data_IF_792613868997
#
_entry.id   IF_792613868997
#
_cell.length_a   1.000
_cell.length_b   1.000
_cell.length_c   1.000
_cell.angle_alpha   90.00
_cell.angle_beta   90.00
_cell.angle_gamma   90.00
#
_symmetry.space_group_name_H-M   'P 1'
#
loop_
_entity.id
_entity.type
_entity.pdbx_description
1 polymer ?
#
# COMPACT_ATOMS: atom_id res chain seq x y z
N UNK A 1 -18.99 -1.36 -20.18
CA UNK A 1 -18.12 -1.74 -19.13
C UNK A 1 -16.88 -0.88 -18.58
N UNK A 2 -17.33 -0.54 -17.28
CA UNK A 2 -16.57 0.58 -16.70
C UNK A 2 -15.23 0.09 -16.93
N UNK A 3 -14.33 0.79 -17.71
CA UNK A 3 -12.89 -0.18 -17.44
C UNK A 3 -12.28 0.34 -16.37
N UNK A 4 -12.18 -1.02 -15.55
CA UNK A 4 -11.47 -1.16 -14.07
C UNK A 4 -10.38 -0.19 -14.32
N UNK A 5 -10.89 0.75 -13.26
CA UNK A 5 -9.81 1.53 -13.11
C UNK A 5 -9.23 1.17 -12.42
N UNK A 6 -7.60 1.68 -12.99
CA UNK A 6 -6.42 1.42 -11.78
C UNK A 6 -6.43 1.60 -10.67
N UNK A 7 -6.15 0.51 -9.33
CA UNK A 7 -6.16 1.58 -8.32
C UNK A 7 -5.30 1.97 -8.31
N UNK A 8 -5.33 3.41 -7.38
CA UNK A 8 -4.09 4.07 -6.92
C UNK A 8 -3.42 3.61 -5.91
N UNK A 9 -1.72 3.24 -6.13
CA UNK A 9 -1.34 2.70 -5.85
C UNK A 9 -0.05 3.58 -5.36
N UNK A 10 0.24 3.54 -3.57
CA UNK A 10 1.44 4.59 -3.22
C UNK A 10 2.52 3.18 -2.85
N UNK A 11 3.49 3.46 -3.30
CA UNK A 11 4.36 2.41 -2.93
C UNK A 11 5.72 3.11 -2.01
N UNK A 12 5.98 2.63 -0.72
CA UNK A 12 6.82 2.87 0.52
C UNK A 12 7.68 1.65 0.60
N UNK A 13 8.88 2.40 0.90
CA UNK A 13 10.40 1.92 1.01
C UNK A 13 11.00 1.32 -0.13
N UNK A 14 10.57 1.40 -1.30
CA UNK A 14 10.55 0.78 -2.76
C UNK A 14 12.06 1.70 -2.68
N UNK A 15 13.11 1.04 -3.44
CA UNK A 15 14.21 1.51 -4.27
C UNK A 15 14.07 1.53 -5.50
N UNK A 16 14.78 2.25 -6.39
CA UNK A 16 14.39 2.52 -7.83
C UNK A 16 14.33 0.74 -8.52
N UNK A 17 14.96 -0.19 -8.11
CA UNK A 17 14.87 -1.25 -8.65
C UNK A 17 14.08 -2.07 -8.38
N UNK A 18 13.38 -1.96 -7.01
CA UNK A 18 12.01 -2.61 -6.11
C UNK A 18 11.15 -1.90 -7.07
N UNK A 19 11.08 -0.95 -7.07
CA UNK A 19 9.83 0.19 -7.89
C UNK A 19 9.24 -0.34 -9.29
N UNK A 20 11.40 -0.37 -9.76
CA UNK A 20 10.63 -0.99 -11.51
C UNK A 20 9.90 -2.79 -12.00
N UNK A 21 10.51 -3.77 -10.75
CA UNK A 21 10.05 -4.90 -10.54
C UNK A 21 8.89 -5.02 -10.43
N UNK A 22 8.41 -4.15 -9.16
CA UNK A 22 6.58 -3.66 -9.05
C UNK A 22 6.08 -3.32 -10.15
N UNK A 23 6.31 -2.39 -10.73
CA UNK A 23 5.98 -1.88 -12.30
C UNK A 23 5.71 -2.54 -13.20
N UNK A 24 6.88 -3.71 -13.38
CA UNK A 24 6.74 -4.94 -14.70
C UNK A 24 6.09 -5.72 -14.21
N UNK A 25 6.02 -6.25 -12.73
CA UNK A 25 4.76 -6.81 -12.46
C UNK A 25 3.14 -6.49 -12.22
N UNK A 26 3.35 -5.55 -12.34
CA UNK A 26 2.09 -4.66 -12.39
C UNK A 26 1.72 -4.72 -14.02
N UNK A 27 2.54 -4.15 -14.48
CA UNK A 27 2.13 -3.92 -16.36
C UNK A 27 1.99 -5.67 -17.42
N UNK A 28 2.67 -6.27 -16.65
CA UNK A 28 2.07 -7.58 -17.19
C UNK A 28 1.13 -8.44 -16.87
N UNK A 29 0.36 -7.83 -15.51
CA UNK A 29 -1.05 -8.31 -15.23
C UNK A 29 -2.51 -7.30 -15.99
N UNK A 30 -1.71 -6.30 -16.84
CA UNK A 30 -2.53 -4.91 -17.33
C UNK A 30 -2.43 -3.98 -16.52
N UNK A 31 -2.20 -4.05 -15.16
CA UNK A 31 -2.29 -3.00 -13.86
C UNK A 31 -1.27 -2.20 -14.31
N UNK A 32 -1.33 -0.71 -13.49
CA UNK A 32 0.10 0.01 -13.32
C UNK A 32 -0.34 0.83 -11.85
N UNK A 33 0.64 1.62 -11.26
CA UNK A 33 0.30 2.36 -10.43
C UNK A 33 0.05 3.64 -11.33
N UNK A 34 -1.03 4.13 -10.43
CA UNK A 34 -2.06 5.38 -10.89
C UNK A 34 -0.76 6.72 -11.10
N UNK A 35 0.01 6.28 -9.67
CA UNK A 35 0.29 7.30 -8.87
C UNK A 35 2.03 7.93 -9.14
N UNK A 36 2.65 8.39 -8.86
CA UNK A 36 3.77 8.81 -9.03
C UNK A 36 5.17 7.96 -7.99
N UNK A 37 6.09 7.73 -8.49
CA UNK A 37 6.96 6.92 -7.71
C UNK A 37 7.77 8.08 -6.53
N UNK A 38 7.57 7.71 -5.37
CA UNK A 38 8.54 8.48 -4.58
C UNK A 38 9.48 7.53 -4.33
N UNK A 39 11.11 8.14 -4.87
CA UNK A 39 12.11 7.39 -4.28
C UNK A 39 12.90 7.58 -2.94
N UNK A 40 12.48 6.56 -2.63
CA UNK A 40 13.34 6.65 -0.81
C UNK A 40 14.53 6.84 -0.53
N UNK A 41 15.13 8.06 -0.17
CA UNK A 41 16.31 8.38 -0.51
C UNK A 41 16.97 7.44 1.18
N UNK A 42 15.84 7.10 1.86
CA UNK A 42 16.21 6.30 3.39
C UNK A 42 14.34 5.62 4.05
N UNK A 43 14.68 5.42 4.69
CA UNK A 43 13.67 4.45 5.25
C UNK A 43 12.48 5.46 6.28
N UNK A 44 13.09 6.45 6.97
CA UNK A 44 11.89 7.57 7.21
C UNK A 44 11.80 8.46 6.20
N UNK A 45 12.88 8.89 5.22
CA UNK A 45 12.01 9.93 4.15
C UNK A 45 11.26 9.33 3.08
N UNK A 46 10.97 7.90 3.09
CA UNK A 46 10.14 7.28 2.06
C UNK A 46 8.55 7.23 2.79
N UNK A 47 8.63 7.16 4.69
CA UNK A 47 7.06 7.00 5.40
C UNK A 47 6.72 8.92 5.27
N UNK A 48 7.90 9.55 5.86
CA UNK A 48 7.38 11.43 5.74
C UNK A 48 6.30 11.95 4.84
N UNK A 49 7.38 10.87 3.45
CA UNK A 49 6.74 11.65 2.32
C UNK A 49 5.46 10.83 1.65
N UNK A 50 5.27 9.84 2.02
CA UNK A 50 4.01 8.92 2.01
C UNK A 50 2.83 9.30 2.70
N UNK A 51 3.44 10.06 4.41
CA UNK A 51 2.51 10.40 4.98
C UNK A 51 1.85 12.14 4.50
N UNK A 52 2.93 12.55 3.92
CA UNK A 52 2.40 14.05 3.11
C UNK A 52 1.35 13.55 2.26
N UNK A 53 1.80 12.80 1.25
CA UNK A 53 1.02 12.59 0.12
C UNK A 53 -0.06 11.85 0.35
N UNK A 54 -0.68 10.99 1.88
CA UNK A 54 -1.92 10.70 2.18
C UNK A 54 -2.98 11.84 2.53
N UNK A 55 -1.99 12.75 3.42
CA UNK A 55 -3.06 13.97 3.74
C UNK A 55 -3.56 14.81 2.72
N UNK A 56 -2.87 14.59 1.79
CA UNK A 56 -2.89 16.02 0.96
C UNK A 56 -4.10 15.53 -0.56
N UNK A 57 -3.80 13.67 -0.45
CA UNK A 57 -4.63 12.99 -1.73
C UNK A 57 -5.33 12.28 -1.14
N UNK A 58 -6.62 12.12 -1.00
CA UNK A 58 -7.56 10.74 0.08
C UNK A 58 -7.94 10.11 -1.61
N UNK A 59 -7.41 9.89 -2.56
CA UNK A 59 -7.23 9.13 -3.51
C UNK A 59 -6.66 7.58 -3.61
N UNK A 60 -5.81 7.63 -2.28
CA UNK A 60 -5.26 6.09 -2.73
C UNK A 60 -6.03 5.04 -2.39
N UNK A 61 -5.79 3.75 -2.84
CA UNK A 61 -6.91 2.52 -2.83
C UNK A 61 -5.95 1.52 -2.29
N UNK A 62 -4.08 1.48 -2.68
CA UNK A 62 -3.53 0.71 -1.34
C UNK A 62 -2.08 1.65 -1.63
N UNK A 63 -1.65 1.13 -0.28
CA UNK A 63 -0.39 1.47 -0.09
C UNK A 63 0.15 0.05 -0.01
N UNK A 64 1.82 0.08 -0.77
CA UNK A 64 2.49 -0.85 -0.55
C UNK A 64 3.69 -0.65 0.44
N UNK A 65 3.74 -1.49 1.08
CA UNK A 65 5.49 -1.73 2.05
C UNK A 65 5.71 -3.08 1.67
N UNK A 66 7.04 -2.24 0.81
CA UNK A 66 7.92 -3.71 0.56
C UNK A 66 9.30 -3.51 -0.22
N UNK A 67 10.17 -4.41 -0.35
CA UNK A 67 11.53 -4.58 -0.68
C UNK A 67 12.21 -3.39 0.18
N UNK A 68 12.25 -3.27 1.83
CA UNK A 68 12.93 -1.90 2.69
C UNK A 68 14.10 -2.18 3.07
N UNK A 69 15.45 -2.55 1.54
CA UNK A 69 16.71 -2.50 1.89
C UNK A 69 17.14 -1.19 2.76
N UNK A 70 17.80 -1.26 3.62
CA UNK A 70 17.90 -0.22 4.65
C UNK A 70 17.19 0.24 5.52
N UNK A 71 16.13 -0.58 6.35
CA UNK A 71 14.73 0.10 6.86
C UNK A 71 15.47 -0.29 8.30
N UNK A 72 15.22 0.18 9.06
CA UNK A 72 15.52 -0.80 10.81
C UNK A 72 14.26 -1.20 10.69
N UNK A 73 13.70 -1.91 11.94
CA UNK A 73 12.63 -2.65 12.54
C UNK A 73 11.99 -1.68 13.25
N UNK A 74 12.36 -0.94 14.31
CA UNK A 74 12.49 0.64 14.38
C UNK A 74 11.32 1.58 13.94
N UNK A 75 11.99 1.50 12.95
CA UNK A 75 11.34 2.40 11.72
C UNK A 75 10.30 1.97 10.92
N UNK A 76 10.36 0.88 10.67
CA UNK A 76 9.19 0.13 9.85
C UNK A 76 7.93 0.01 10.86
N UNK A 77 8.14 -0.07 12.10
CA UNK A 77 6.96 0.01 13.20
C UNK A 77 6.29 1.67 13.01
N UNK A 78 7.43 2.56 13.47
CA UNK A 78 6.93 3.82 13.70
C UNK A 78 6.11 4.69 12.68
N UNK A 79 7.21 3.80 10.88
CA UNK A 79 6.19 4.58 9.98
C UNK A 79 4.98 3.69 9.87
N UNK A 80 4.32 2.01 10.08
CA UNK A 80 3.61 1.83 9.91
C UNK A 80 2.73 2.55 10.96
N UNK A 81 2.82 2.68 12.35
CA UNK A 81 2.09 3.71 13.28
C UNK A 81 1.49 4.95 12.93
N UNK A 82 2.77 5.70 12.50
CA UNK A 82 2.33 6.96 11.49
C UNK A 82 0.93 7.26 10.69
N UNK A 83 1.55 5.98 9.60
CA UNK A 83 0.59 5.35 8.46
C UNK A 83 -0.55 5.21 8.63
N UNK A 84 -1.10 4.39 9.95
CA UNK A 84 -2.05 3.78 10.35
C UNK A 84 -3.03 4.92 10.52
N UNK A 85 -2.52 5.86 11.63
CA UNK A 85 -3.68 7.60 12.18
C UNK A 85 -3.74 7.70 10.74
N UNK A 86 -2.75 8.19 9.83
CA UNK A 86 -3.16 8.87 8.76
C UNK A 86 -4.35 8.13 7.83
N UNK A 87 -4.03 7.06 7.46
CA UNK A 87 -5.09 6.16 6.79
C UNK A 87 -6.93 6.40 7.24
N UNK A 88 -6.23 6.02 9.05
CA UNK A 88 -7.59 5.70 9.49
C UNK A 88 -8.44 7.24 9.72
N UNK A 89 -7.91 8.25 9.23
CA UNK A 89 -8.28 9.64 9.47
C UNK A 89 -9.39 10.01 8.49
N UNK A 90 -9.10 9.02 7.78
CA UNK A 90 -9.62 9.54 5.90
C UNK A 90 -10.80 8.57 5.93
N UNK A 91 -11.94 9.43 4.90
CA UNK A 91 -12.95 8.81 4.83
C UNK A 91 -13.28 7.32 3.63
N UNK A 92 -12.09 6.86 2.97
CA UNK A 92 -11.82 6.18 1.88
C UNK A 92 -10.86 4.87 2.68
N UNK A 93 -11.65 3.70 2.82
CA UNK A 93 -10.65 2.70 3.16
C UNK A 93 -9.98 2.27 2.20
N UNK A 94 -8.64 2.44 2.64
CA UNK A 94 -7.34 2.21 1.94
C UNK A 94 -7.17 1.26 2.36
N UNK A 95 -6.08 -0.18 1.47
CA UNK A 95 -5.63 -1.47 1.58
C UNK A 95 -4.04 -1.10 1.77
N UNK A 96 -3.70 -1.89 2.89
CA UNK A 96 -2.25 -1.88 2.82
C UNK A 96 -1.53 -3.29 2.84
N UNK A 97 -0.67 -3.63 1.86
CA UNK A 97 0.02 -4.66 1.29
C UNK A 97 1.17 -4.18 1.86
N UNK A 98 1.67 -5.46 2.79
CA UNK A 98 3.22 -5.62 2.76
C UNK A 98 3.82 -6.99 2.40
N UNK A 99 5.01 -6.79 1.49
CA UNK A 99 5.50 -7.93 1.45
C UNK A 99 7.54 -7.30 1.07
N UNK A 100 7.84 -9.02 1.33
CA UNK A 100 9.66 -8.67 1.37
C UNK A 100 10.42 -8.02 2.33
N UNK A 101 9.48 -7.89 3.61
CA UNK A 101 10.12 -7.28 4.91
C UNK A 101 10.30 -8.65 5.73
N UNK A 102 11.63 -8.64 5.98
CA UNK A 102 12.11 -9.92 6.93
C UNK A 102 12.39 -9.30 7.94
N UNK A 103 12.49 -8.37 8.76
CA UNK A 103 12.51 -7.99 10.18
C UNK A 103 11.82 -5.96 10.54
N UNK A 104 10.61 -6.26 10.88
CA UNK A 104 9.79 -6.91 11.82
C UNK A 104 8.84 -8.45 10.91
N UNK A 105 9.03 -9.04 10.77
CA UNK A 105 7.81 -10.19 10.27
C UNK A 105 6.47 -9.37 10.22
N UNK A 106 6.28 -9.30 8.77
CA UNK A 106 5.06 -8.60 8.24
C UNK A 106 3.89 -8.63 8.94
N UNK A 107 3.40 -9.81 9.67
CA UNK A 107 2.19 -9.87 10.54
C UNK A 107 2.22 -8.91 11.72
N UNK A 108 3.40 -8.76 12.16
CA UNK A 108 3.86 -7.77 13.33
C UNK A 108 3.00 -6.01 12.53
N UNK A 109 3.56 -5.63 11.71
CA UNK A 109 3.05 -4.71 11.10
C UNK A 109 1.90 -4.82 10.59
N UNK A 110 1.19 -5.99 9.96
CA UNK A 110 -0.11 -5.72 9.80
C UNK A 110 -0.68 -6.00 11.30
N UNK A 111 -0.91 -6.39 11.71
CA UNK A 111 -1.49 -5.82 13.64
C UNK A 111 -1.15 -4.42 13.80
N UNK A 112 0.13 -3.80 13.64
CA UNK A 112 -0.16 -1.84 13.86
C UNK A 112 -1.00 -1.00 13.00
N UNK A 113 -1.20 -1.88 11.84
CA UNK A 113 -2.43 -1.39 10.69
C UNK A 113 -3.45 -1.95 11.35
N UNK A 114 -3.84 -2.62 11.08
CA UNK A 114 -5.15 -3.21 12.42
C UNK A 114 -5.77 -3.25 13.50
N UNK A 115 -4.52 -2.31 14.33
CA UNK A 115 -5.00 -2.03 15.47
C UNK A 115 -5.77 -0.49 15.57
N UNK A 116 -5.58 0.23 14.08
CA UNK A 116 -6.16 1.82 13.92
C UNK A 116 -6.86 1.37 12.52
N UNK A 117 -7.92 0.27 12.86
CA UNK A 117 -8.61 -0.04 11.90
C UNK A 117 -8.48 -0.34 10.45
N UNK A 118 -6.65 -0.11 10.11
CA UNK A 118 -6.68 -0.21 8.73
C UNK A 118 -6.31 -1.82 7.73
N UNK A 119 -7.56 -1.55 6.73
CA UNK A 119 -6.89 -3.21 6.27
C UNK A 119 -5.81 -3.37 5.74
N UNK A 120 -5.09 -4.26 6.45
CA UNK A 120 -3.65 -4.65 6.25
C UNK A 120 -3.80 -6.21 5.69
N UNK A 121 -2.66 -6.74 4.84
CA UNK A 121 -2.02 -8.11 4.58
C UNK A 121 -0.33 -8.07 4.21
N UNK A 122 -0.20 -9.26 5.21
CA UNK A 122 1.17 -9.84 4.59
C UNK A 122 1.07 -10.65 3.34
N UNK A 123 1.21 -10.32 2.46
CA UNK A 123 0.60 -10.91 1.30
C UNK A 123 1.41 -9.45 -0.24
N UNK A 124 1.49 -10.53 -1.31
CA UNK A 124 2.14 -9.53 -2.80
C UNK A 124 1.18 -8.64 -3.04
N UNK A 125 1.86 -7.61 -3.55
CA UNK A 125 1.29 -6.31 -4.25
C UNK A 125 0.00 -6.72 -5.12
N UNK A 126 0.06 -7.92 -5.88
CA UNK A 126 -0.83 -8.54 -6.35
C UNK A 126 -1.95 -9.26 -6.24
N UNK A 127 -1.87 -10.11 -4.97
CA UNK A 127 -2.67 -10.75 -4.55
C UNK A 127 -3.59 -9.57 -4.14
N UNK A 128 -3.48 -8.65 -3.31
CA UNK A 128 -4.11 -7.69 -2.58
C UNK A 128 -4.83 -6.81 -3.76
N UNK A 129 -4.48 -6.24 -4.55
CA UNK A 129 -4.91 -5.62 -6.34
C UNK A 129 -6.22 -6.55 -6.27
N UNK A 130 -5.72 -8.08 -6.77
CA UNK A 130 -6.99 -9.25 -7.00
C UNK A 130 -8.38 -9.11 -6.02
N UNK A 131 -7.86 -8.96 -4.82
CA UNK A 131 -8.48 -9.11 -3.60
C UNK A 131 -9.45 -7.73 -3.51
N UNK A 132 -8.80 -7.19 -3.74
CA UNK A 132 -10.00 -5.52 -3.73
C UNK A 132 -10.26 -5.46 -5.07
N UNK A 133 -10.22 -6.10 -6.16
CA UNK A 133 -11.04 -5.88 -7.35
C UNK A 133 -12.28 -6.66 -7.07
N UNK A 134 -12.12 -7.95 -6.37
CA UNK A 134 -13.03 -8.96 -6.39
C UNK A 134 -14.21 -8.27 -5.32
N UNK A 135 -13.63 -7.48 -3.89
CA UNK A 135 -14.28 -7.14 -3.02
C UNK A 135 -15.30 -5.83 -3.88
N UNK A 136 -14.85 -5.37 -4.85
CA UNK A 136 -15.40 -4.23 -5.17
C UNK A 136 -16.79 -4.69 -6.48
N UNK A 137 -16.30 -5.92 -6.79
CA UNK A 137 -17.48 -6.70 -7.79
C UNK A 137 -18.50 -7.16 -7.00
N UNK A 138 -18.44 -7.67 -5.55
CA UNK A 138 -19.09 -8.29 -4.72
C UNK A 138 -19.82 -7.21 -4.16
N UNK A 139 -19.69 -5.64 -3.84
CA UNK A 139 -20.61 -4.72 -3.31
C UNK A 139 -21.39 -4.02 -4.24
N UNK A 140 -20.61 -3.95 -5.89
CA UNK A 140 -21.67 -3.26 -6.98
C UNK A 140 -22.95 -4.34 -7.49
N UNK A 141 -22.57 -5.61 -6.90
CA UNK A 141 -23.43 -6.43 -7.20
C UNK A 141 -24.68 -6.27 -6.27
N UNK A 142 -24.67 -6.31 -5.13
CA UNK A 142 -25.60 -5.96 -3.99
C UNK A 142 -26.29 -4.70 -4.02
N UNK A 143 -25.59 -3.89 -4.70
CA UNK A 143 -26.23 -2.23 -4.30
C UNK A 143 -27.12 -2.46 -5.80
N UNK A 144 -27.18 -3.39 -6.84
CA UNK A 144 -27.96 -3.21 -8.26
C UNK A 144 -28.98 -4.49 -7.61
N UNK A 145 -29.05 -4.67 -6.90
CA UNK A 145 -30.27 -6.16 -6.21
C UNK A 145 -31.25 -5.34 -5.17
#
# INVERSE_FOLDING_TARGET
>A
MDALKYPNILMVGASAQSHRLVTDSLKSSLWGPSMPWNPAVNACGSFIAALAFVRQRPGVDIVHIGNTVCMTAKDLRGGCQALALSLSAQRRATWVAIDAVEDPEPAQLVAILEAAGVRAFASSLHNVILAQAQHRAQYSMAAMS
#
